data_IF_706985531308
#
_entry.id   IF_706985531308
#
_cell.length_a   1.000
_cell.length_b   1.000
_cell.length_c   1.000
_cell.angle_alpha   90.00
_cell.angle_beta   90.00
_cell.angle_gamma   90.00
#
_symmetry.space_group_name_H-M   'P 1'
#
loop_
_entity.id
_entity.type
_entity.pdbx_description
1 polymer ?
#
# COMPACT_ATOMS: atom_id res chain seq x y z
N UNK A 1 40.55 52.52 -5.45
CA UNK A 1 39.47 52.58 -6.59
C UNK A 1 38.77 50.82 -7.40
N UNK A 2 39.48 49.92 -6.20
CA UNK A 2 39.12 48.54 -6.71
C UNK A 2 38.04 47.82 -5.90
N UNK A 3 37.23 48.85 -4.98
CA UNK A 3 36.21 48.01 -4.20
C UNK A 3 34.99 48.09 -4.67
N UNK A 4 34.75 49.39 -5.77
CA UNK A 4 33.27 49.32 -6.43
C UNK A 4 33.18 48.35 -7.63
N UNK A 5 33.91 47.69 -8.07
CA UNK A 5 34.08 46.80 -9.28
C UNK A 5 33.62 45.42 -8.92
N UNK A 6 33.88 44.68 -7.61
CA UNK A 6 33.18 43.98 -7.16
C UNK A 6 32.00 44.04 -6.64
N UNK A 7 31.48 45.12 -6.14
CA UNK A 7 29.93 45.63 -6.16
C UNK A 7 28.71 45.14 -6.71
N UNK A 8 29.31 45.60 -8.26
CA UNK A 8 28.33 45.66 -9.39
C UNK A 8 28.28 44.44 -9.69
N UNK A 9 29.83 43.01 -9.69
CA UNK A 9 29.67 42.21 -10.67
C UNK A 9 29.20 40.85 -9.16
N UNK A 10 29.14 41.10 -7.96
CA UNK A 10 28.80 40.41 -6.60
C UNK A 10 27.19 40.38 -6.88
N UNK A 11 26.71 41.88 -7.35
CA UNK A 11 25.20 41.53 -7.49
C UNK A 11 24.63 40.98 -9.09
N UNK A 12 25.20 41.18 -9.64
CA UNK A 12 24.70 40.23 -11.22
C UNK A 12 24.81 38.57 -10.81
N UNK A 13 25.75 38.17 -10.15
CA UNK A 13 26.04 36.84 -9.69
C UNK A 13 24.69 36.52 -9.11
N UNK A 14 24.35 37.69 -7.65
CA UNK A 14 23.04 37.01 -7.32
C UNK A 14 21.94 37.31 -7.64
N UNK A 15 21.51 37.94 -9.23
CA UNK A 15 20.22 37.67 -9.58
C UNK A 15 20.24 36.74 -10.60
N UNK A 16 21.72 36.35 -10.90
CA UNK A 16 21.33 35.06 -11.70
C UNK A 16 21.03 33.88 -10.90
N UNK A 17 21.95 33.80 -9.76
CA UNK A 17 21.34 32.57 -9.07
C UNK A 17 20.19 32.81 -8.09
N UNK A 18 19.27 33.81 -7.84
CA UNK A 18 17.98 34.09 -7.95
C UNK A 18 17.29 33.56 -8.62
N UNK A 19 16.73 34.03 -10.18
CA UNK A 19 16.79 33.54 -11.09
C UNK A 19 16.50 32.39 -11.70
N UNK A 20 17.64 31.35 -11.57
CA UNK A 20 18.02 30.02 -11.39
C UNK A 20 17.21 29.50 -10.25
N UNK A 21 17.17 29.86 -8.94
CA UNK A 21 16.44 29.25 -8.23
C UNK A 21 15.02 29.75 -8.39
N UNK A 22 14.30 30.56 -9.06
CA UNK A 22 12.92 30.40 -9.22
C UNK A 22 12.42 29.84 -10.38
N UNK A 23 13.47 29.49 -11.18
CA UNK A 23 13.67 28.54 -12.24
C UNK A 23 13.42 27.05 -11.89
N UNK A 24 14.13 26.81 -11.11
CA UNK A 24 13.92 25.74 -10.36
C UNK A 24 12.79 25.71 -8.82
N UNK A 25 12.28 26.71 -8.85
CA UNK A 25 10.66 26.71 -7.53
C UNK A 25 9.90 26.70 -8.63
N UNK A 26 10.16 27.06 -9.82
CA UNK A 26 8.64 27.17 -10.96
C UNK A 26 8.75 25.69 -11.68
N UNK A 27 9.82 24.90 -11.72
CA UNK A 27 9.86 23.42 -12.42
C UNK A 27 9.79 22.45 -11.11
N UNK A 28 10.57 22.65 -10.45
CA UNK A 28 10.03 22.08 -8.64
C UNK A 28 8.22 22.40 -8.36
N UNK A 29 7.29 22.14 -9.07
CA UNK A 29 6.09 22.42 -8.05
C UNK A 29 6.25 21.90 -6.35
N UNK A 30 7.73 22.79 -5.93
CA UNK A 30 7.61 23.01 -4.75
C UNK A 30 6.36 23.58 -3.84
N UNK A 31 5.59 22.72 -3.36
CA UNK A 31 4.14 22.96 -2.69
C UNK A 31 4.68 23.18 -1.80
N UNK A 32 4.69 24.53 -1.29
CA UNK A 32 5.42 25.26 0.41
C UNK A 32 3.96 23.65 0.80
N UNK A 33 4.32 24.00 2.19
CA UNK A 33 3.74 22.95 3.19
C UNK A 33 2.42 24.08 3.26
N UNK A 34 1.47 23.71 3.11
CA UNK A 34 0.31 23.68 2.96
C UNK A 34 -0.07 24.39 4.29
N UNK A 35 -1.11 25.14 4.57
CA UNK A 35 -0.99 25.97 5.76
C UNK A 35 -1.92 24.62 6.53
N UNK A 36 -2.67 24.00 5.89
CA UNK A 36 -3.70 22.82 6.21
C UNK A 36 -2.32 21.56 6.13
N UNK A 37 -1.70 21.44 7.01
CA UNK A 37 -0.72 20.16 7.29
C UNK A 37 -1.70 18.87 7.47
N UNK A 38 -2.74 19.10 8.62
CA UNK A 38 -3.65 18.36 8.65
C UNK A 38 -4.98 18.30 8.16
N UNK A 39 -4.87 18.09 7.13
CA UNK A 39 -6.16 17.68 6.13
C UNK A 39 -6.96 16.15 6.87
N UNK A 40 -8.28 16.14 6.79
CA UNK A 40 -8.66 14.85 7.21
C UNK A 40 -7.90 13.62 6.27
N UNK A 41 -7.16 14.19 4.81
CA UNK A 41 -6.94 12.93 4.41
C UNK A 41 -5.55 12.55 4.92
N UNK A 42 -4.72 13.48 5.29
CA UNK A 42 -3.13 13.42 6.10
C UNK A 42 -3.67 12.74 7.65
N UNK A 43 -4.35 13.27 8.18
CA UNK A 43 -4.87 12.55 9.60
C UNK A 43 -5.25 10.81 9.66
N UNK A 44 -5.97 10.59 8.13
CA UNK A 44 -6.44 9.55 8.19
C UNK A 44 -5.05 8.81 7.75
N UNK A 45 -4.88 8.73 6.68
CA UNK A 45 -3.49 8.26 6.93
C UNK A 45 -2.34 8.37 7.98
N UNK A 46 -2.03 9.41 8.52
CA UNK A 46 -1.43 8.93 10.08
C UNK A 46 -2.18 7.91 10.99
N UNK A 47 -3.51 7.93 10.81
CA UNK A 47 -4.15 7.63 12.18
C UNK A 47 -4.11 5.56 11.29
N UNK A 48 -4.37 5.81 10.38
CA UNK A 48 -3.76 4.42 9.66
C UNK A 48 -2.43 3.71 10.01
N UNK A 49 -0.88 4.67 9.71
CA UNK A 49 -0.15 3.94 9.42
C UNK A 49 0.52 4.00 10.91
N UNK A 50 -0.44 4.47 12.18
CA UNK A 50 -0.31 4.51 13.88
C UNK A 50 -0.83 3.01 13.80
N UNK A 51 -2.21 2.55 13.51
CA UNK A 51 -3.17 1.56 13.91
C UNK A 51 -2.10 0.31 13.19
N UNK A 52 -1.75 0.39 12.22
CA UNK A 52 -1.00 -0.60 11.13
C UNK A 52 0.27 -0.76 11.81
N UNK A 53 0.56 -0.24 12.79
CA UNK A 53 2.36 0.41 12.97
C UNK A 53 3.73 0.41 11.87
N UNK A 54 2.92 0.78 10.38
CA UNK A 54 3.56 1.61 9.70
C UNK A 54 4.22 2.44 10.20
N UNK A 55 3.95 3.82 10.46
CA UNK A 55 4.27 4.29 11.21
C UNK A 55 5.31 5.42 10.36
N UNK A 56 5.01 5.88 9.46
CA UNK A 56 5.52 6.71 8.16
C UNK A 56 6.20 7.84 8.80
N UNK A 57 6.57 8.56 9.86
CA UNK A 57 7.36 9.27 10.43
C UNK A 57 7.36 10.94 10.43
N UNK A 58 7.00 11.20 9.09
CA UNK A 58 6.93 12.18 8.45
C UNK A 58 5.97 13.77 9.08
N UNK A 59 4.74 13.05 9.59
CA UNK A 59 3.96 13.82 10.44
C UNK A 59 4.04 13.71 11.73
N UNK A 60 4.09 14.35 12.71
CA UNK A 60 3.83 13.80 14.24
C UNK A 60 3.42 15.01 15.03
N UNK A 61 2.31 14.22 16.11
CA UNK A 61 1.56 16.04 16.43
C UNK A 61 3.00 16.26 17.76
N UNK A 62 3.12 17.66 17.39
CA UNK A 62 3.88 18.59 18.25
C UNK A 62 3.41 18.61 19.51
N UNK A 63 2.30 18.46 19.99
CA UNK A 63 1.63 19.13 21.37
C UNK A 63 1.07 17.45 22.19
N UNK A 64 1.66 18.14 23.77
CA UNK A 64 1.37 16.94 24.52
C UNK A 64 -0.04 16.08 24.48
N UNK A 65 -1.08 17.04 24.48
CA UNK A 65 -2.65 16.36 23.88
C UNK A 65 -2.83 15.55 22.39
N UNK A 66 -2.39 15.75 21.80
CA UNK A 66 -2.01 14.72 20.56
C UNK A 66 -1.17 13.67 20.71
N UNK A 67 -0.10 13.26 21.38
CA UNK A 67 0.72 12.66 21.67
C UNK A 67 0.00 11.66 22.48
N UNK A 68 -0.65 11.90 23.62
CA UNK A 68 -1.14 11.35 24.57
C UNK A 68 -2.49 10.62 24.40
N UNK A 69 -3.37 11.19 23.17
CA UNK A 69 -4.42 10.29 22.13
C UNK A 69 -3.74 9.59 21.43
N UNK A 70 -2.78 9.63 20.61
CA UNK A 70 -2.17 8.70 19.84
C UNK A 70 -1.50 7.35 20.56
N UNK A 71 -0.85 7.52 21.53
CA UNK A 71 -0.34 6.50 22.09
C UNK A 71 -1.86 5.89 22.72
N UNK A 72 -2.94 6.56 23.34
CA UNK A 72 -4.22 5.91 23.52
C UNK A 72 -4.80 4.74 22.25
N UNK A 73 -4.75 6.02 21.35
CA UNK A 73 -5.34 4.89 20.09
C UNK A 73 -4.39 3.76 19.80
N UNK A 74 -3.00 3.48 19.48
CA UNK A 74 -2.06 2.60 19.86
C UNK A 74 -2.52 1.26 20.52
N UNK A 75 -2.74 1.55 21.83
CA UNK A 75 -3.00 0.47 22.64
C UNK A 75 -4.04 -0.24 22.85
N UNK A 76 -5.05 0.27 22.23
CA UNK A 76 -6.34 -0.07 21.98
C UNK A 76 -6.51 -0.85 20.47
N UNK A 77 -5.96 -0.04 19.38
CA UNK A 77 -6.07 -0.52 18.31
C UNK A 77 -5.29 -1.00 17.62
N UNK A 78 -4.07 -1.03 17.62
CA UNK A 78 -3.21 -2.53 17.26
C UNK A 78 -3.85 -3.78 18.03
N UNK A 79 -4.46 -3.84 18.63
CA UNK A 79 -4.58 -5.33 19.24
C UNK A 79 -6.25 -5.81 18.62
N UNK A 80 -7.17 -5.05 18.25
CA UNK A 80 -8.53 -4.95 17.76
C UNK A 80 -7.81 -5.00 16.15
N UNK A 81 -6.87 -4.45 15.48
CA UNK A 81 -6.85 -4.59 14.07
C UNK A 81 -5.91 -6.11 13.44
N UNK A 82 -5.63 -6.37 15.12
CA UNK A 82 -4.66 -7.67 14.32
C UNK A 82 -5.51 -9.06 14.78
N UNK A 83 -6.73 -8.78 15.78
CA UNK A 83 -7.84 -9.72 15.82
C UNK A 83 -8.64 -9.20 14.56
N UNK A 84 -8.94 -8.21 13.72
CA UNK A 84 -9.45 -8.10 12.74
C UNK A 84 -9.23 -8.81 11.07
N UNK A 85 -7.62 -8.82 11.48
CA UNK A 85 -7.36 -9.35 10.50
C UNK A 85 -6.90 -11.00 10.45
N UNK A 86 -7.03 -11.51 11.58
CA UNK A 86 -7.34 -13.18 12.14
C UNK A 86 -8.01 -13.30 11.74
N UNK A 87 -9.23 -13.17 11.76
CA UNK A 87 -10.51 -12.82 11.60
C UNK A 87 -10.83 -13.15 9.83
N UNK A 88 -10.33 -11.70 9.08
CA UNK A 88 -10.49 -11.86 7.78
C UNK A 88 -9.36 -12.85 7.01
N UNK A 89 -8.84 -13.01 7.74
CA UNK A 89 -7.95 -14.23 7.27
C UNK A 89 -7.84 -15.59 6.92
N UNK A 90 -8.78 -15.84 8.11
CA UNK A 90 -9.17 -17.03 8.07
C UNK A 90 -10.57 -17.26 7.28
N UNK A 91 -11.53 -16.06 7.43
CA UNK A 91 -12.50 -16.19 5.88
C UNK A 91 -12.02 -16.02 5.00
N UNK A 92 -11.05 -15.69 4.40
CA UNK A 92 -10.09 -15.70 3.22
C UNK A 92 -9.47 -16.81 2.80
N UNK A 93 -9.09 -17.33 3.81
CA UNK A 93 -8.35 -19.02 3.87
C UNK A 93 -9.38 -19.76 3.43
N UNK A 94 -10.70 -19.94 3.92
CA UNK A 94 -11.80 -20.82 3.37
C UNK A 94 -12.46 -20.16 2.66
N UNK A 95 -12.39 -19.22 1.69
CA UNK A 95 -12.90 -18.87 1.00
C UNK A 95 -11.88 -19.88 -0.31
N UNK A 96 -10.55 -19.17 -0.39
CA UNK A 96 -9.28 -20.15 -0.59
C UNK A 96 -9.24 -21.70 -1.20
N UNK A 97 -9.87 -21.97 -0.19
CA UNK A 97 -9.94 -23.27 -0.16
C UNK A 97 -11.19 -24.01 -0.71
N UNK A 98 -12.38 -23.14 -0.65
CA UNK A 98 -13.83 -23.48 -1.66
C UNK A 98 -13.71 -22.93 -3.12
N UNK A 99 -12.49 -21.94 -3.25
CA UNK A 99 -12.45 -21.95 -5.00
C UNK A 99 -11.34 -22.91 -5.04
N UNK A 100 -10.46 -23.13 -4.64
CA UNK A 100 -9.12 -24.04 -4.84
C UNK A 100 -9.66 -25.57 -5.04
N UNK A 101 -10.66 -25.79 -4.29
CA UNK A 101 -11.41 -27.11 -4.61
C UNK A 101 -12.66 -27.05 -5.31
N UNK A 102 -13.29 -26.26 -5.82
CA UNK A 102 -13.85 -25.99 -7.47
C UNK A 102 -12.94 -25.84 -8.38
N UNK A 103 -12.22 -25.50 -8.61
CA UNK A 103 -10.93 -25.47 -9.36
C UNK A 103 -10.50 -26.85 -9.88
N UNK A 104 -10.46 -27.49 -8.77
CA UNK A 104 -9.64 -29.02 -8.92
C UNK A 104 -10.69 -30.13 -9.07
N UNK A 105 -12.19 -29.69 -8.56
CA UNK A 105 -12.75 -30.58 -8.93
C UNK A 105 -13.53 -30.96 -10.22
N UNK A 106 -13.58 -29.50 -10.90
CA UNK A 106 -13.73 -29.31 -12.19
C UNK A 106 -12.70 -30.15 -13.66
N UNK A 107 -11.86 -29.93 -12.93
CA UNK A 107 -10.02 -31.16 -13.41
C UNK A 107 -10.25 -32.33 -13.81
N UNK A 108 -10.63 -32.40 -11.85
CA UNK A 108 -10.88 -34.51 -11.90
C UNK A 108 -12.11 -34.43 -12.42
N UNK A 109 -13.19 -34.04 -12.27
CA UNK A 109 -14.43 -34.62 -13.70
C UNK A 109 -14.15 -34.91 -14.43
N UNK A 110 -13.11 -34.23 -15.34
CA UNK A 110 -13.10 -34.13 -16.66
C UNK A 110 -12.30 -35.20 -17.13
N UNK A 111 -11.04 -35.59 -16.15
CA UNK A 111 -10.13 -36.21 -16.49
C UNK A 111 -10.98 -38.11 -16.20
N UNK A 112 -11.72 -38.23 -15.23
CA UNK A 112 -12.35 -38.81 -14.48
C UNK A 112 -13.57 -39.65 -15.64
N UNK A 113 -14.39 -38.53 -16.27
CA UNK A 113 -15.02 -39.28 -17.51
C UNK A 113 -14.57 -39.80 -18.72
N UNK A 114 -13.04 -39.14 -18.85
CA UNK A 114 -12.64 -39.91 -19.95
C UNK A 114 -11.89 -40.78 -20.23
N UNK A 115 -11.62 -41.82 -18.14
CA UNK A 115 -10.73 -42.95 -17.99
C UNK A 115 -12.38 -44.02 -17.84
N UNK A 116 -13.36 -43.56 -17.77
CA UNK A 116 -14.82 -43.98 -17.97
C UNK A 116 -15.02 -44.33 -19.25
N UNK A 117 -15.28 -43.89 -20.24
CA UNK A 117 -15.24 -43.89 -21.66
C UNK A 117 -13.95 -44.77 -22.20
N UNK A 118 -12.75 -44.27 -21.76
CA UNK A 118 -12.08 -45.55 -22.04
C UNK A 118 -12.05 -46.83 -21.63
N UNK A 119 -12.59 -46.93 -20.38
CA UNK A 119 -12.30 -48.23 -20.03
C UNK A 119 -13.74 -49.06 -20.36
N UNK A 120 -14.93 -48.72 -20.50
CA UNK A 120 -16.10 -48.75 -21.38
C UNK A 120 -15.73 -49.17 -23.04
N UNK A 121 -15.17 -48.56 -23.40
CA UNK A 121 -14.80 -48.97 -25.16
C UNK A 121 -13.30 -50.53 -24.62
N UNK A 122 -13.42 -50.15 -24.04
CA UNK A 122 -12.10 -51.47 -23.73
C UNK A 122 -12.44 -52.66 -22.99
N UNK A 123 -13.71 -52.20 -22.29
CA UNK A 123 -14.68 -53.59 -22.00
C UNK A 123 -15.54 -54.41 -22.90
N UNK A 124 -15.51 -53.45 -24.16
CA UNK A 124 -16.70 -54.08 -24.97
C UNK A 124 -15.70 -54.43 -26.17
N UNK A 125 -14.47 -53.96 -26.25
CA UNK A 125 -13.69 -55.11 -27.06
C UNK A 125 -12.95 -56.62 -26.33
N UNK A 126 -12.95 -56.37 -25.29
CA UNK A 126 -11.75 -57.42 -24.46
C UNK A 126 -13.38 -58.41 -23.77
N UNK A 127 -14.90 -57.93 -24.10
CA UNK A 127 -15.72 -58.93 -23.86
C UNK A 127 -15.79 -59.64 -22.10
N UNK A 128 -15.88 -58.58 -21.35
CA UNK A 128 -15.18 -58.89 -19.80
C UNK A 128 -16.59 -58.01 -19.73
N UNK A 129 -17.77 -59.10 -19.83
CA UNK A 129 -19.30 -59.06 -18.96
C UNK A 129 -18.88 -59.24 -17.02
N UNK A 130 -18.90 -58.02 -16.49
CA UNK A 130 -19.68 -58.43 -15.10
C UNK A 130 -19.66 -57.14 -14.54
#
# INVERSE_FOLDING_TARGET
MLIIVDYDSSERIQREIVNLLSLYEQQLELKMPDLNEWTLENSLTYCWGLITTIGHGHRSPKTGGGQVFALLYCVLGVPFFVFTLIVISYRLLNLCRVLSQLVTKNGCDSELERIDFIKSNLGLIMGYSR
#
